data_IF_903994183122
#
_entry.id   IF_903994183122
#
_cell.length_a   1.000
_cell.length_b   1.000
_cell.length_c   1.000
_cell.angle_alpha   90.00
_cell.angle_beta   90.00
_cell.angle_gamma   90.00
#
_symmetry.space_group_name_H-M   'P 1'
#
loop_
_entity.id
_entity.type
_entity.pdbx_description
1 polymer ?
#
# COMPACT_ATOMS: atom_id res chain seq x y z
N UNK A 1 -21.88 -26.79 -27.88
CA UNK A 1 -21.02 -27.85 -27.38
C UNK A 1 -20.25 -28.65 -28.20
N UNK A 2 -18.92 -28.64 -27.50
CA UNK A 2 -17.75 -29.02 -28.37
C UNK A 2 -17.21 -27.51 -28.78
N UNK A 3 -15.88 -27.22 -27.82
CA UNK A 3 -15.14 -27.86 -27.84
C UNK A 3 -14.39 -26.85 -26.60
N UNK A 4 -14.29 -26.52 -24.84
CA UNK A 4 -13.91 -25.85 -24.25
C UNK A 4 -13.56 -26.85 -22.91
N UNK A 5 -13.49 -28.13 -22.59
CA UNK A 5 -13.22 -28.73 -21.29
C UNK A 5 -12.17 -29.74 -21.51
N UNK A 6 -10.69 -29.08 -22.28
CA UNK A 6 -9.45 -29.35 -21.80
C UNK A 6 -8.71 -28.62 -22.35
N UNK A 7 -8.47 -27.36 -21.41
CA UNK A 7 -7.19 -27.00 -21.27
C UNK A 7 -6.44 -27.94 -20.58
N UNK A 8 -5.25 -28.67 -20.63
CA UNK A 8 -4.78 -29.04 -19.43
C UNK A 8 -3.94 -28.43 -18.22
N UNK A 9 -4.29 -28.87 -16.86
CA UNK A 9 -3.80 -28.24 -15.82
C UNK A 9 -2.48 -27.57 -16.19
N UNK A 10 -2.13 -27.91 -17.29
CA UNK A 10 0.09 -27.31 -16.77
C UNK A 10 -0.04 -25.99 -17.75
N UNK A 11 -1.01 -25.46 -18.86
CA UNK A 11 -0.92 -24.33 -19.13
C UNK A 11 -1.75 -22.97 -18.97
N UNK A 12 -1.81 -23.09 -17.28
CA UNK A 12 -2.02 -22.05 -16.28
C UNK A 12 -0.45 -21.14 -15.90
N UNK A 13 -0.47 -19.91 -16.13
CA UNK A 13 0.66 -19.22 -16.45
C UNK A 13 1.22 -19.28 -14.66
N UNK A 14 0.32 -19.98 -14.01
CA UNK A 14 0.58 -19.64 -12.95
C UNK A 14 0.56 -21.34 -12.04
N UNK A 15 0.48 -22.18 -12.64
CA UNK A 15 1.11 -23.41 -12.17
C UNK A 15 2.72 -24.19 -11.90
N UNK A 16 3.51 -23.66 -12.78
CA UNK A 16 4.53 -24.24 -12.75
C UNK A 16 5.69 -23.38 -11.88
N UNK A 17 5.47 -22.55 -10.93
CA UNK A 17 6.45 -22.01 -9.87
C UNK A 17 5.85 -22.29 -8.77
N UNK A 18 6.40 -23.03 -7.55
CA UNK A 18 5.66 -22.90 -6.27
C UNK A 18 5.53 -22.18 -5.51
N UNK A 19 5.89 -20.87 -6.36
CA UNK A 19 5.60 -19.90 -5.37
C UNK A 19 4.58 -19.34 -5.30
N UNK A 20 3.30 -19.31 -5.89
CA UNK A 20 1.75 -18.94 -6.07
C UNK A 20 1.14 -19.75 -5.14
N UNK A 21 -0.02 -19.25 -4.21
CA UNK A 21 -0.17 -20.15 -3.25
C UNK A 21 -1.79 -19.22 -3.48
N UNK A 22 -2.94 -20.48 -3.01
CA UNK A 22 -4.38 -20.58 -3.42
C UNK A 22 -4.64 -20.24 -1.84
N UNK A 23 -5.40 -19.22 -1.32
CA UNK A 23 -5.82 -19.18 -0.01
C UNK A 23 -7.58 -18.52 0.06
N UNK A 24 -8.03 -18.97 1.23
CA UNK A 24 -9.77 -18.63 1.39
C UNK A 24 -9.51 -17.13 2.19
N UNK A 25 -10.36 -16.21 2.08
CA UNK A 25 -10.44 -15.13 3.15
C UNK A 25 -11.68 -15.26 3.99
N UNK A 26 -12.08 -14.81 4.91
CA UNK A 26 -13.17 -14.91 5.79
C UNK A 26 -13.52 -13.19 6.31
N UNK A 27 -14.59 -12.68 5.89
CA UNK A 27 -14.45 -11.43 5.97
C UNK A 27 -16.16 -11.64 6.82
N UNK A 28 -15.93 -11.07 8.20
CA UNK A 28 -17.19 -10.95 8.84
C UNK A 28 -18.14 -10.06 8.41
N UNK A 29 -19.39 -10.06 8.02
CA UNK A 29 -20.29 -9.23 7.55
C UNK A 29 -21.93 -8.70 8.62
N UNK A 30 -21.63 -7.16 9.23
CA UNK A 30 -22.68 -6.78 10.10
C UNK A 30 -24.13 -6.69 8.95
N UNK A 31 -24.74 -6.57 10.62
CA UNK A 31 -26.15 -6.37 10.31
C UNK A 31 -26.87 -5.71 11.39
N UNK A 32 -27.55 -4.86 11.14
CA UNK A 32 -28.37 -4.04 11.45
C UNK A 32 -29.21 -4.80 12.24
N UNK A 33 -29.42 -4.09 13.68
CA UNK A 33 -30.53 -4.79 14.56
C UNK A 33 -30.16 -6.60 14.90
N UNK A 34 -28.93 -6.80 14.48
CA UNK A 34 -28.41 -8.04 15.11
C UNK A 34 -26.88 -7.78 16.32
N UNK A 35 -27.10 -8.41 17.04
CA UNK A 35 -26.08 -8.38 17.88
C UNK A 35 -25.37 -9.43 18.05
N UNK A 36 -23.82 -9.78 18.21
CA UNK A 36 -22.97 -10.41 18.30
C UNK A 36 -22.53 -10.59 19.82
N UNK A 37 -21.37 -11.31 20.32
CA UNK A 37 -20.36 -11.18 21.16
C UNK A 37 -19.34 -10.46 20.79
N UNK A 38 -19.08 -10.58 19.70
CA UNK A 38 -17.56 -9.80 19.01
C UNK A 38 -17.54 -9.78 17.73
N UNK A 39 -17.17 -9.35 17.05
CA UNK A 39 -16.92 -9.34 14.82
C UNK A 39 -16.54 -10.39 14.63
N UNK A 40 -15.61 -11.23 15.44
CA UNK A 40 -15.40 -12.83 14.81
C UNK A 40 -16.32 -13.72 15.10
N UNK A 41 -17.63 -13.30 16.09
CA UNK A 41 -19.08 -14.16 16.22
C UNK A 41 -19.80 -13.62 15.27
N UNK A 42 -19.67 -12.53 14.27
CA UNK A 42 -20.54 -12.42 12.86
C UNK A 42 -20.70 -13.09 12.17
N UNK A 43 -21.98 -13.58 10.84
CA UNK A 43 -21.75 -14.22 10.24
C UNK A 43 -20.64 -13.75 9.08
N UNK A 44 -19.73 -14.81 8.40
CA UNK A 44 -18.57 -14.55 7.66
C UNK A 44 -19.03 -14.77 5.89
N UNK A 45 -18.48 -14.02 5.24
CA UNK A 45 -18.37 -13.83 4.00
C UNK A 45 -17.05 -15.22 3.71
N UNK A 46 -17.20 -15.58 2.63
CA UNK A 46 -15.86 -16.36 2.19
C UNK A 46 -15.37 -16.12 1.27
N UNK A 47 -14.33 -16.46 0.65
CA UNK A 47 -13.79 -15.87 -0.61
C UNK A 47 -12.63 -16.76 -0.85
N UNK A 48 -12.97 -17.81 -1.55
CA UNK A 48 -11.98 -18.39 -2.10
C UNK A 48 -11.09 -17.85 -3.26
N UNK A 49 -10.24 -18.65 -3.66
CA UNK A 49 -9.26 -18.69 -5.19
C UNK A 49 -8.63 -17.59 -4.81
N UNK A 50 -7.92 -17.37 -3.93
CA UNK A 50 -7.14 -15.66 -4.14
C UNK A 50 -5.76 -16.44 -4.26
N UNK A 51 -5.05 -16.34 -5.65
CA UNK A 51 -3.89 -16.06 -5.84
C UNK A 51 -2.66 -15.09 -5.44
N UNK A 52 -1.92 -15.48 -4.16
CA UNK A 52 -1.20 -14.55 -4.09
C UNK A 52 0.61 -15.78 -3.73
N UNK A 53 1.73 -14.94 -3.44
CA UNK A 53 3.02 -15.27 -3.34
C UNK A 53 3.31 -14.57 -1.64
N UNK A 54 4.51 -15.73 -1.24
CA UNK A 54 4.48 -15.20 -0.02
C UNK A 54 5.67 -13.75 -0.12
N UNK A 55 5.78 -12.71 1.01
CA UNK A 55 6.25 -11.92 0.31
C UNK A 55 8.09 -12.76 0.68
N UNK A 56 8.12 -13.23 1.43
CA UNK A 56 9.54 -13.89 2.04
C UNK A 56 10.16 -14.41 1.06
N UNK A 57 9.37 -15.51 -0.13
CA UNK A 57 10.05 -16.04 -0.93
C UNK A 57 9.87 -14.86 -2.09
N UNK A 58 9.13 -14.10 -2.36
CA UNK A 58 9.60 -12.78 -3.33
C UNK A 58 10.93 -12.18 -3.11
N UNK A 59 11.20 -11.66 -1.95
CA UNK A 59 12.43 -10.91 -1.06
C UNK A 59 13.89 -12.28 -1.51
N UNK A 60 13.86 -13.37 -1.13
CA UNK A 60 14.60 -14.38 -1.73
C UNK A 60 14.65 -14.35 -2.73
N UNK A 61 13.74 -14.37 -4.04
CA UNK A 61 13.99 -14.68 -5.36
C UNK A 61 14.54 -13.42 -6.39
N UNK A 62 14.43 -12.30 -5.40
CA UNK A 62 15.14 -10.90 -5.83
C UNK A 62 16.11 -10.83 -5.36
N UNK A 63 16.66 -11.32 -4.04
CA UNK A 63 17.83 -10.65 -3.86
C UNK A 63 18.86 -12.07 -4.22
N UNK A 64 18.71 -13.09 -4.83
CA UNK A 64 19.15 -14.43 -5.51
C UNK A 64 19.22 -14.06 -7.10
N UNK A 65 18.27 -13.37 -7.55
CA UNK A 65 18.67 -12.96 -8.98
C UNK A 65 20.00 -12.08 -9.00
N UNK A 66 20.11 -12.36 -10.45
CA UNK A 66 21.66 -11.78 -10.85
C UNK A 66 21.49 -10.39 -10.89
N UNK A 67 20.20 -9.18 -11.16
CA UNK A 67 20.26 -8.31 -11.22
C UNK A 67 20.58 -7.37 -9.61
N UNK A 68 20.42 -8.37 -8.51
CA UNK A 68 20.45 -8.38 -6.90
C UNK A 68 22.12 -7.50 -6.89
N UNK A 69 22.89 -8.17 -7.91
CA UNK A 69 24.74 -7.60 -8.23
C UNK A 69 24.69 -6.34 -7.73
N UNK A 70 23.56 -5.31 -8.71
CA UNK A 70 23.79 -4.51 -8.37
C UNK A 70 22.89 -2.74 -7.56
N UNK A 71 22.34 -4.09 -6.32
CA UNK A 71 21.46 -3.20 -5.37
C UNK A 71 22.47 -2.64 -4.43
N UNK A 72 22.08 -1.33 -3.83
CA UNK A 72 22.54 -0.51 -3.09
C UNK A 72 22.34 -1.29 -1.67
N UNK A 73 22.99 -2.03 -1.33
CA UNK A 73 22.98 -2.07 0.77
C UNK A 73 23.44 -0.58 1.79
N UNK A 74 23.92 -0.10 1.17
CA UNK A 74 24.58 0.62 1.90
C UNK A 74 24.08 2.19 1.38
N UNK A 75 23.02 2.93 2.53
CA UNK A 75 22.41 4.40 1.86
C UNK A 75 23.52 4.77 2.03
N UNK A 76 23.65 6.17 0.78
CA UNK A 76 24.17 7.60 1.34
C UNK A 76 23.90 8.87 0.61
N UNK A 77 24.69 9.52 1.43
CA UNK A 77 24.18 10.87 1.29
C UNK A 77 25.06 11.36 -0.47
N UNK A 78 24.13 11.65 -1.18
CA UNK A 78 24.34 11.91 -2.47
C UNK A 78 24.49 13.97 -2.90
N UNK A 79 25.35 14.68 -3.30
CA UNK A 79 25.24 16.09 -2.88
C UNK A 79 26.15 16.43 -4.38
N UNK A 80 25.22 17.54 -5.59
CA UNK A 80 25.49 18.27 -6.96
C UNK A 80 26.00 19.02 -6.45
N UNK A 81 27.32 19.56 -7.53
CA UNK A 81 27.74 20.68 -7.27
C UNK A 81 27.97 21.51 -9.10
N UNK A 82 27.35 22.58 -9.29
CA UNK A 82 27.30 23.22 -10.59
C UNK A 82 29.20 23.44 -10.70
N UNK A 83 29.84 23.74 -9.96
CA UNK A 83 30.88 24.08 -10.41
C UNK A 83 31.81 24.02 -8.88
N UNK A 84 33.14 23.59 -9.10
CA UNK A 84 34.49 23.21 -8.12
C UNK A 84 33.76 24.45 -6.89
N UNK A 85 33.87 25.82 -7.28
CA UNK A 85 33.70 26.95 -5.78
C UNK A 85 32.16 26.73 -5.53
N UNK A 86 30.99 25.95 -5.73
CA UNK A 86 29.60 26.38 -6.00
C UNK A 86 29.38 25.30 -4.47
N UNK A 87 28.22 26.24 -4.06
CA UNK A 87 27.78 25.29 -2.86
C UNK A 87 27.50 23.67 -2.79
N UNK A 88 28.24 22.64 -2.26
CA UNK A 88 27.24 21.04 -2.67
C UNK A 88 26.03 21.10 -2.54
N UNK A 89 24.52 21.18 -3.13
CA UNK A 89 23.24 20.48 -2.92
C UNK A 89 22.90 19.50 -2.95
N UNK A 90 22.12 18.97 -1.65
CA UNK A 90 21.37 18.08 -1.15
C UNK A 90 20.83 17.46 -3.01
N UNK A 91 21.15 15.93 -3.41
CA UNK A 91 20.32 15.42 -4.11
C UNK A 91 19.82 14.27 -3.27
N UNK A 92 18.46 13.97 -3.63
CA UNK A 92 17.84 12.69 -3.46
C UNK A 92 17.39 12.02 -4.45
N UNK A 93 17.65 11.11 -5.35
CA UNK A 93 17.57 10.37 -6.45
C UNK A 93 16.60 9.24 -6.73
N UNK A 94 17.08 8.62 -5.78
CA UNK A 94 16.77 7.13 -5.62
C UNK A 94 16.35 7.12 -3.85
N UNK A 95 15.79 5.73 -3.49
CA UNK A 95 15.38 5.81 -1.98
C UNK A 95 16.45 5.27 -1.30
N UNK A 96 17.37 4.68 -1.44
CA UNK A 96 18.85 4.38 -0.61
C UNK A 96 19.56 6.11 -0.08
N UNK A 97 18.99 6.92 -0.90
CA UNK A 97 19.59 8.27 -0.52
C UNK A 97 18.89 9.38 -0.01
N UNK A 98 17.78 9.09 0.72
CA UNK A 98 16.80 9.66 1.11
C UNK A 98 17.03 9.74 2.18
N UNK A 99 16.36 10.19 3.34
CA UNK A 99 16.85 10.79 4.63
C UNK A 99 16.09 9.94 5.49
N UNK A 100 14.60 9.36 5.18
CA UNK A 100 14.13 8.18 5.73
C UNK A 100 15.02 6.70 5.36
N UNK A 101 15.51 6.74 4.71
CA UNK A 101 16.28 5.43 4.50
C UNK A 101 17.45 5.39 5.18
N UNK A 102 18.22 6.41 5.48
CA UNK A 102 19.57 6.35 6.39
C UNK A 102 18.87 6.29 7.73
N UNK A 103 17.72 7.16 8.51
CA UNK A 103 17.62 6.70 9.13
C UNK A 103 17.08 5.25 9.80
N UNK A 104 16.39 4.57 9.14
CA UNK A 104 16.15 3.36 9.24
C UNK A 104 16.80 2.68 9.14
N UNK A 105 18.18 2.88 8.63
CA UNK A 105 19.29 2.05 8.19
C UNK A 105 20.40 1.95 9.40
N UNK A 106 20.46 3.12 9.83
CA UNK A 106 20.90 3.15 11.41
C UNK A 106 20.16 2.48 12.66
N UNK A 107 18.90 2.65 12.30
CA UNK A 107 18.14 1.57 13.07
C UNK A 107 18.88 0.36 13.33
N UNK A 108 18.14 -0.13 11.93
CA UNK A 108 18.80 -2.01 11.89
C UNK A 108 19.92 -2.40 12.06
N UNK A 109 21.18 -1.61 11.58
CA UNK A 109 22.20 -1.51 11.91
C UNK A 109 23.04 -1.83 13.56
N UNK A 110 22.60 -1.07 14.15
CA UNK A 110 22.44 -1.41 15.67
C UNK A 110 21.78 -2.57 16.05
N UNK A 111 20.99 -2.99 15.59
CA UNK A 111 20.60 -4.33 15.66
C UNK A 111 21.55 -5.35 15.93
N UNK A 112 21.54 -6.48 16.86
CA UNK A 112 22.43 -7.62 16.97
C UNK A 112 22.41 -8.49 15.94
N UNK A 113 24.10 -8.60 14.95
CA UNK A 113 24.00 -9.64 13.91
C UNK A 113 24.11 -10.91 14.14
N UNK A 114 24.12 -11.22 15.23
CA UNK A 114 23.87 -12.52 15.71
C UNK A 114 21.93 -12.82 16.44
N UNK A 115 21.46 -13.65 16.47
CA UNK A 115 20.43 -14.31 17.32
C UNK A 115 21.18 -15.46 17.47
N UNK A 116 20.05 -16.34 19.14
CA UNK A 116 20.87 -17.36 19.25
C UNK A 116 20.27 -18.87 18.54
N UNK A 117 19.32 -18.40 17.64
CA UNK A 117 18.69 -19.19 16.32
C UNK A 117 19.53 -19.20 15.14
N UNK A 118 20.60 -18.33 15.25
CA UNK A 118 21.01 -18.14 13.41
C UNK A 118 22.14 -19.70 13.63
N UNK A 119 21.94 -20.12 12.09
CA UNK A 119 22.72 -21.02 11.55
C UNK A 119 24.07 -20.50 11.84
N UNK A 120 25.10 -21.43 12.51
CA UNK A 120 26.57 -21.00 13.09
C UNK A 120 27.65 -20.95 11.89
N UNK A 121 27.20 -21.96 11.01
CA UNK A 121 27.80 -21.89 9.40
C UNK A 121 27.89 -20.75 8.56
N UNK A 122 26.75 -19.68 8.94
CA UNK A 122 26.16 -18.65 7.65
C UNK A 122 27.02 -17.33 8.26
N UNK A 123 28.11 -17.45 8.93
CA UNK A 123 29.06 -15.91 9.39
C UNK A 123 29.90 -15.85 8.37
N UNK A 124 30.23 -14.56 8.18
CA UNK A 124 29.58 -13.22 8.80
C UNK A 124 28.62 -13.08 7.82
N UNK A 125 27.34 -12.37 9.09
CA UNK A 125 25.63 -12.05 8.40
C UNK A 125 26.00 -10.13 8.40
N UNK A 126 25.20 -9.64 7.53
CA UNK A 126 25.07 -8.15 7.33
C UNK A 126 23.47 -7.90 7.45
N UNK A 127 23.29 -7.08 8.48
CA UNK A 127 22.08 -6.33 8.68
C UNK A 127 21.81 -5.76 7.47
N UNK A 128 20.85 -5.59 6.90
CA UNK A 128 20.29 -4.64 5.80
C UNK A 128 19.13 -4.61 5.74
N UNK A 129 18.62 -3.29 5.12
CA UNK A 129 17.19 -2.87 4.68
C UNK A 129 16.56 -3.48 3.07
N UNK A 130 16.12 -4.43 3.30
CA UNK A 130 15.09 -4.61 1.95
C UNK A 130 13.91 -3.85 1.99
N UNK A 131 14.06 -2.90 0.98
CA UNK A 131 13.08 -1.32 0.91
C UNK A 131 12.04 -1.96 -0.09
N UNK A 132 10.74 -2.28 0.68
CA UNK A 132 9.41 -2.44 -0.08
C UNK A 132 8.80 -1.44 -0.64
N UNK A 133 8.64 -1.23 -1.65
CA UNK A 133 8.15 -0.40 -3.00
C UNK A 133 6.88 -0.96 -3.68
N UNK A 134 5.78 -0.73 -3.04
CA UNK A 134 4.24 -0.91 -3.09
C UNK A 134 3.69 -0.18 -4.98
N UNK A 135 3.05 -0.93 -5.74
CA UNK A 135 2.20 -0.30 -6.54
C UNK A 135 1.15 -1.14 -6.71
N UNK A 136 -0.73 -0.48 -7.03
CA UNK A 136 -1.32 -1.41 -6.87
C UNK A 136 -2.34 -0.19 -7.96
N UNK A 137 -2.63 -1.00 -9.61
CA UNK A 137 -4.16 -0.02 -10.24
C UNK A 137 -4.88 -1.10 -10.79
N UNK A 138 -6.08 -0.97 -10.62
CA UNK A 138 -7.02 -1.80 -10.83
C UNK A 138 -7.37 -1.48 -12.63
N UNK A 139 -7.18 -2.86 -12.88
CA UNK A 139 -7.05 -2.55 -14.36
C UNK A 139 -8.51 -3.63 -14.90
N UNK A 140 -8.94 -2.66 -16.11
CA UNK A 140 -9.94 -3.83 -16.64
C UNK A 140 -9.45 -4.47 -17.98
N UNK A 141 -9.94 -5.68 -17.67
CA UNK A 141 -9.46 -6.93 -18.41
C UNK A 141 -9.91 -6.95 -19.59
N UNK A 142 -11.33 -6.25 -19.86
CA UNK A 142 -11.17 -6.20 -21.56
C UNK A 142 -12.47 -5.13 -21.57
N UNK A 143 -12.67 -4.30 -23.05
CA UNK A 143 -13.32 -3.53 -23.56
C UNK A 143 -14.96 -3.43 -23.29
N UNK A 144 -15.12 -5.01 -23.31
CA UNK A 144 -16.44 -5.12 -23.27
C UNK A 144 -17.25 -5.93 -22.10
N UNK A 145 -16.15 -5.86 -21.35
CA UNK A 145 -16.95 -6.64 -19.97
C UNK A 145 -16.50 -5.89 -18.58
N UNK A 146 -16.91 -6.02 -17.60
CA UNK A 146 -16.85 -5.45 -16.05
C UNK A 146 -16.13 -6.43 -15.45
N UNK A 147 -15.45 -7.07 -16.28
CA UNK A 147 -13.95 -7.95 -16.00
C UNK A 147 -13.25 -6.80 -15.09
N UNK A 148 -12.42 -7.01 -13.77
CA UNK A 148 -11.30 -6.02 -13.93
C UNK A 148 -10.42 -7.06 -12.92
N UNK A 149 -9.33 -6.74 -12.60
CA UNK A 149 -8.16 -7.29 -12.30
C UNK A 149 -7.47 -5.94 -10.97
N UNK A 150 -7.13 -6.21 -9.93
CA UNK A 150 -6.61 -5.25 -9.12
C UNK A 150 -5.10 -6.15 -9.18
N UNK A 151 -4.18 -5.98 -9.11
CA UNK A 151 -2.71 -6.79 -9.24
C UNK A 151 -2.01 -5.77 -8.02
N UNK A 152 -1.45 -6.46 -6.85
CA UNK A 152 -0.61 -5.29 -6.65
C UNK A 152 1.37 -5.97 -7.10
N UNK A 153 1.74 -5.09 -6.87
CA UNK A 153 3.30 -4.93 -7.77
C UNK A 153 4.27 -4.65 -6.28
N UNK A 154 5.04 -5.26 -6.55
CA UNK A 154 6.40 -5.62 -5.28
C UNK A 154 8.10 -5.00 -6.07
N UNK A 155 8.44 -4.10 -5.69
CA UNK A 155 9.75 -3.95 -6.14
C UNK A 155 10.64 -3.46 -4.98
N UNK A 156 11.89 -3.60 -5.41
CA UNK A 156 13.23 -3.86 -4.34
C UNK A 156 13.61 -1.89 -4.66
N UNK A 157 13.51 -1.33 -3.36
CA UNK A 157 14.20 -0.09 -3.41
C UNK A 157 14.87 -0.01 -3.11
N UNK A 158 15.85 -1.04 -2.98
CA UNK A 158 17.79 -1.26 -3.23
C UNK A 158 17.96 -1.21 -4.54
N UNK A 159 17.15 -1.62 -5.57
CA UNK A 159 17.53 -1.22 -6.81
C UNK A 159 17.88 -0.04 -7.65
N UNK A 160 18.27 0.70 -8.43
CA UNK A 160 18.28 2.17 -8.80
C UNK A 160 16.55 1.98 -9.79
N UNK A 161 16.35 3.02 -10.02
CA UNK A 161 15.02 3.24 -10.91
C UNK A 161 15.40 3.22 -12.45
N UNK A 162 16.98 3.44 -12.25
CA UNK A 162 16.96 3.32 -14.17
C UNK A 162 16.43 1.50 -14.72
N UNK A 163 16.98 0.74 -14.36
CA UNK A 163 17.13 -1.12 -14.11
C UNK A 163 15.39 -1.40 -13.97
N UNK A 164 14.69 -0.31 -12.83
CA UNK A 164 13.74 -1.01 -12.07
C UNK A 164 12.54 -0.28 -13.36
N UNK A 165 13.14 0.98 -13.79
CA UNK A 165 11.47 1.55 -14.88
C UNK A 165 12.06 0.92 -16.42
N UNK A 166 12.99 -0.43 -17.12
CA UNK A 166 12.76 -0.53 -18.07
C UNK A 166 12.26 -2.31 -17.87
N UNK A 167 11.11 -2.35 -18.84
CA UNK A 167 10.23 -3.50 -18.54
C UNK A 167 11.33 -4.67 -18.57
N UNK A 168 12.30 -4.47 -19.55
CA UNK A 168 13.21 -6.11 -20.04
C UNK A 168 13.81 -6.62 -18.94
N UNK A 169 13.91 -6.20 -17.82
CA UNK A 169 14.54 -6.27 -16.41
C UNK A 169 13.76 -6.97 -15.53
N UNK A 170 12.93 -6.63 -15.64
CA UNK A 170 11.54 -7.72 -14.53
C UNK A 170 11.78 -7.08 -13.22
N UNK A 171 12.79 -6.37 -13.06
CA UNK A 171 11.92 -5.43 -11.60
C UNK A 171 10.67 -5.50 -10.70
N UNK A 172 9.72 -5.77 -11.57
CA UNK A 172 8.27 -6.01 -10.90
C UNK A 172 8.01 -7.04 -10.60
N UNK A 173 7.98 -7.48 -9.26
CA UNK A 173 7.09 -8.53 -8.93
C UNK A 173 5.83 -8.82 -8.54
N UNK A 174 4.73 -9.11 -8.79
CA UNK A 174 3.13 -9.66 -8.88
C UNK A 174 3.17 -10.38 -7.95
N UNK A 175 2.47 -9.91 -6.54
CA UNK A 175 2.39 -10.86 -4.91
C UNK A 175 1.34 -11.17 -5.15
N UNK A 176 -0.17 -10.79 -5.81
CA UNK A 176 -1.54 -11.09 -5.47
C UNK A 176 -2.44 -10.20 -6.53
N UNK A 177 -3.31 -10.66 -6.85
CA UNK A 177 -4.54 -10.41 -7.19
C UNK A 177 -5.66 -9.73 -6.43
N UNK A 178 -6.38 -8.98 -5.92
CA UNK A 178 -7.23 -8.39 -4.73
C UNK A 178 -8.69 -9.09 -5.61
N UNK A 179 -9.31 -10.26 -5.33
CA UNK A 179 -10.29 -9.86 -5.91
C UNK A 179 -11.33 -8.86 -5.39
N UNK A 180 -13.04 -9.03 -6.26
CA UNK A 180 -14.18 -8.38 -6.46
C UNK A 180 -14.94 -9.18 -5.21
N UNK A 181 -15.51 -8.19 -4.55
CA UNK A 181 -16.54 -8.72 -4.20
C UNK A 181 -17.71 -10.31 -4.94
N UNK A 182 -17.84 -10.82 -4.19
CA UNK A 182 -18.06 -11.80 -5.51
C UNK A 182 -20.37 -11.53 -5.49
N UNK A 183 -20.15 -11.69 -6.73
CA UNK A 183 -21.75 -11.49 -7.74
C UNK A 183 -22.73 -11.95 -7.04
N UNK A 184 -22.78 -13.02 -6.69
CA UNK A 184 -23.72 -13.94 -5.65
C UNK A 184 -23.71 -13.18 -3.89
N UNK A 185 -23.06 -12.16 -3.72
CA UNK A 185 -22.74 -11.28 -2.19
C UNK A 185 -24.44 -11.38 -1.49
N UNK A 186 -25.06 -10.35 -1.78
CA UNK A 186 -26.38 -10.29 -1.74
C UNK A 186 -27.43 -11.69 -1.74
N UNK A 187 -27.24 -12.74 -2.28
CA UNK A 187 -27.63 -13.55 -2.49
C UNK A 187 -27.56 -14.57 -0.58
N UNK A 188 -25.96 -14.83 -0.56
CA UNK A 188 -25.29 -14.97 0.76
C UNK A 188 -25.79 -14.70 1.52
N UNK A 189 -25.77 -13.51 1.72
CA UNK A 189 -26.31 -12.27 2.72
C UNK A 189 -27.51 -12.87 3.32
N UNK A 190 -28.65 -12.66 1.85
CA UNK A 190 -29.95 -12.51 2.09
C UNK A 190 -30.83 -13.76 2.89
N UNK A 191 -29.55 -15.18 2.20
CA UNK A 191 -30.21 -16.55 2.99
C UNK A 191 -29.22 -16.28 4.46
N UNK A 192 -28.57 -15.75 4.89
CA UNK A 192 -27.68 -16.09 6.03
C UNK A 192 -28.70 -15.02 7.23
N UNK A 193 -28.94 -13.61 6.47
CA UNK A 193 -29.59 -12.27 7.49
C UNK A 193 -31.57 -12.84 6.97
N UNK A 194 -31.63 -12.77 6.50
CA UNK A 194 -33.14 -12.84 6.10
C UNK A 194 -33.44 -11.57 5.18
N UNK A 195 -32.68 -10.61 5.25
CA UNK A 195 -32.81 -9.35 4.49
C UNK A 195 -31.91 -8.46 3.46
N UNK A 196 -31.68 -8.66 2.58
CA UNK A 196 -30.62 -7.58 1.63
C UNK A 196 -29.82 -6.73 2.12
N UNK A 197 -28.54 -6.63 1.89
CA UNK A 197 -27.35 -5.62 2.65
C UNK A 197 -27.63 -4.27 1.99
N UNK A 198 -27.54 -3.36 2.44
CA UNK A 198 -27.46 -1.86 2.10
C UNK A 198 -26.35 -1.77 1.59
N UNK A 199 -26.41 -0.26 0.83
CA UNK A 199 -25.64 0.04 0.35
C UNK A 199 -24.54 0.20 1.24
N UNK A 200 -24.06 0.88 1.77
CA UNK A 200 -23.50 0.48 2.96
C UNK A 200 -22.38 -0.43 3.65
N UNK A 201 -23.43 -1.41 3.98
CA UNK A 201 -22.63 -3.12 3.83
C UNK A 201 -22.01 -3.14 2.94
N UNK A 202 -22.63 -3.29 1.59
CA UNK A 202 -21.42 -3.65 0.43
C UNK A 202 -20.27 -2.86 0.40
N UNK A 203 -20.43 -1.21 0.62
CA UNK A 203 -19.52 -0.71 0.88
C UNK A 203 -18.19 -0.67 1.19
N UNK A 204 -18.65 -1.40 2.57
CA UNK A 204 -18.03 -1.56 4.11
C UNK A 204 -17.09 -3.06 3.74
N UNK A 205 -17.58 -4.02 2.89
CA UNK A 205 -17.43 -5.23 2.91
C UNK A 205 -15.93 -5.01 1.46
N UNK A 206 -16.52 -4.54 0.42
CA UNK A 206 -15.20 -4.27 -0.95
C UNK A 206 -14.13 -3.49 -0.17
N UNK A 207 -14.26 -2.70 1.21
CA UNK A 207 -13.12 -1.99 1.62
C UNK A 207 -12.36 -3.07 2.64
N UNK A 208 -13.33 -4.38 3.54
CA UNK A 208 -12.31 -5.34 3.98
C UNK A 208 -12.05 -6.35 3.27
N UNK A 209 -12.19 -6.22 1.67
CA UNK A 209 -11.44 -7.15 0.82
C UNK A 209 -9.97 -7.15 1.08
N UNK A 210 -9.46 -6.29 0.46
CA UNK A 210 -8.02 -5.13 0.47
C UNK A 210 -7.62 -5.55 1.77
N UNK A 211 -7.94 -5.60 2.74
CA UNK A 211 -7.20 -5.62 4.57
C UNK A 211 -7.11 -6.76 4.65
N UNK A 212 -8.34 -7.90 4.47
CA UNK A 212 -8.24 -8.83 4.53
C UNK A 212 -6.86 -10.31 3.11
N UNK A 213 -6.60 -8.91 2.12
CA UNK A 213 -5.72 -9.63 1.52
C UNK A 213 -4.47 -9.24 2.05
N UNK A 214 -4.27 -8.03 2.19
CA UNK A 214 -2.80 -7.54 3.51
C UNK A 214 -2.50 -8.56 4.62
N UNK A 215 -3.95 -9.06 5.19
CA UNK A 215 -3.55 -9.94 6.34
C UNK A 215 -3.20 -11.43 5.93
N UNK A 216 -3.24 -11.84 4.63
CA UNK A 216 -2.82 -12.86 4.12
C UNK A 216 -1.31 -12.54 3.72
N UNK A 217 -0.95 -11.51 3.24
CA UNK A 217 0.36 -11.05 2.81
C UNK A 217 1.38 -11.04 4.06
N UNK A 218 0.45 -10.82 4.75
CA UNK A 218 1.77 -9.89 6.49
C UNK A 218 1.28 -11.53 6.97
N UNK A 219 1.60 -12.80 6.81
CA UNK A 219 1.88 -14.01 7.41
C UNK A 219 2.87 -13.75 8.60
N UNK A 220 2.41 -14.62 9.29
CA UNK A 220 3.21 -14.93 10.52
C UNK A 220 5.01 -15.38 10.06
N UNK A 221 5.30 -15.71 8.72
CA UNK A 221 6.81 -15.94 8.49
C UNK A 221 7.07 -14.36 8.28
N UNK A 222 6.06 -13.28 7.47
CA UNK A 222 6.53 -12.24 6.69
C UNK A 222 6.69 -11.54 8.05
N UNK A 223 6.03 -11.43 9.51
CA UNK A 223 6.21 -11.03 10.92
C UNK A 223 7.23 -11.15 11.53
N UNK A 224 7.78 -12.50 11.59
CA UNK A 224 9.17 -13.05 12.13
C UNK A 224 9.66 -12.37 11.02
N UNK A 225 10.13 -12.22 10.40
CA UNK A 225 11.01 -11.77 8.56
C UNK A 225 10.91 -10.21 9.65
N UNK A 226 10.05 -9.39 9.60
CA UNK A 226 9.97 -7.84 9.72
C UNK A 226 10.68 -7.61 11.17
N UNK A 227 10.49 -8.40 12.10
CA UNK A 227 10.90 -8.26 13.54
C UNK A 227 12.39 -8.64 13.83
N UNK A 228 12.85 -10.12 12.96
CA UNK A 228 14.11 -10.78 13.22
C UNK A 228 15.03 -9.97 12.40
N UNK A 229 14.72 -9.81 10.86
CA UNK A 229 15.12 -10.11 9.46
C UNK A 229 14.94 -11.57 8.91
N UNK A 230 15.19 -11.77 7.87
CA UNK A 230 15.56 -13.18 7.23
C UNK A 230 16.87 -12.64 6.57
N UNK A 231 17.71 -14.47 6.79
CA UNK A 231 19.56 -14.68 6.40
C UNK A 231 18.88 -14.37 5.01
N UNK A 232 19.83 -14.13 3.85
CA UNK A 232 19.40 -14.59 2.34
C UNK A 232 21.11 -14.80 2.41
N UNK A 233 21.17 -15.64 1.23
CA UNK A 233 22.61 -15.63 0.57
C UNK A 233 22.25 -14.93 -0.72
N UNK A 234 22.59 -13.65 -1.19
CA UNK A 234 22.54 -13.01 -2.69
C UNK A 234 23.15 -13.35 -3.74
N UNK A 235 22.97 -13.25 -4.69
CA UNK A 235 23.52 -13.59 -6.20
C UNK A 235 24.92 -13.38 -6.05
N UNK A 236 25.55 -12.08 -5.41
CA UNK A 236 27.22 -11.91 -5.10
C UNK A 236 27.87 -12.78 -3.97
N UNK A 237 26.75 -13.77 -3.51
CA UNK A 237 27.23 -14.90 -2.90
C UNK A 237 27.35 -14.37 -1.02
N UNK A 238 27.02 -12.89 -0.91
CA UNK A 238 27.42 -12.10 0.16
C UNK A 238 25.65 -12.54 1.12
N UNK A 239 26.10 -13.06 2.35
CA UNK A 239 24.83 -13.59 3.49
C UNK A 239 24.32 -12.24 4.17
N UNK A 240 23.27 -11.80 3.72
CA UNK A 240 22.67 -10.81 4.46
C UNK A 240 21.12 -10.82 5.32
N UNK A 241 20.72 -10.34 6.47
CA UNK A 241 19.95 -10.48 7.33
C UNK A 241 19.15 -9.06 6.72
N UNK A 242 18.09 -9.59 5.70
CA UNK A 242 17.18 -8.58 5.40
C UNK A 242 16.24 -8.36 6.35
N UNK A 243 15.80 -7.16 6.42
CA UNK A 243 14.74 -6.59 7.64
C UNK A 243 14.16 -5.47 6.21
N UNK A 244 12.74 -6.67 6.13
CA UNK A 244 11.57 -5.71 5.24
C UNK A 244 10.97 -4.35 5.79
N UNK A 245 11.68 -3.31 4.81
CA UNK A 245 10.68 -2.10 5.47
C UNK A 245 10.05 -1.06 4.33
N UNK A 246 9.08 -0.81 4.66
CA UNK A 246 7.78 -0.61 4.08
C UNK A 246 8.09 1.09 3.67
N UNK A 247 8.72 1.47 2.58
CA UNK A 247 8.78 2.77 2.29
C UNK A 247 7.41 3.79 1.20
N UNK A 248 6.83 2.71 0.22
CA UNK A 248 6.21 3.42 -0.45
C UNK A 248 4.99 2.49 -1.00
N UNK A 249 3.74 2.86 -0.98
CA UNK A 249 2.76 2.72 -1.58
C UNK A 249 2.23 3.38 -2.64
N UNK A 250 2.55 3.26 -3.73
CA UNK A 250 1.81 4.56 -4.92
C UNK A 250 0.60 3.81 -5.56
N UNK A 251 -0.40 4.63 -5.52
CA UNK A 251 -1.67 3.95 -6.02
C UNK A 251 -2.22 5.64 -6.55
N UNK A 252 -3.28 5.60 -7.26
CA UNK A 252 -4.22 6.30 -7.82
C UNK A 252 -5.17 6.67 -6.46
N UNK A 253 -6.28 7.90 -6.57
CA UNK A 253 -6.74 8.59 -5.34
C UNK A 253 -7.73 7.19 -4.43
N UNK A 254 -8.99 7.19 -5.59
CA UNK A 254 -9.33 5.65 -4.65
C UNK A 254 -9.16 5.05 -3.85
N UNK A 255 -7.99 4.14 -4.72
CA UNK A 255 -7.58 3.24 -4.15
C UNK A 255 -6.55 3.41 -2.92
N UNK A 256 -5.95 4.42 -2.84
CA UNK A 256 -5.61 5.04 -1.51
C UNK A 256 -6.32 5.21 -0.57
N UNK A 257 -7.47 6.15 -0.77
CA UNK A 257 -8.70 5.94 0.59
C UNK A 257 -9.00 5.00 1.04
N UNK A 258 -8.69 3.82 0.06
CA UNK A 258 -9.36 2.70 1.12
C UNK A 258 -8.11 1.58 1.70
N UNK A 259 -6.84 1.93 1.38
CA UNK A 259 -5.76 1.32 1.71
C UNK A 259 -5.28 1.88 3.22
N UNK A 260 -5.56 3.61 2.96
CA UNK A 260 -5.63 4.28 4.15
C UNK A 260 -7.11 4.30 5.36
N UNK A 261 -7.94 3.45 4.56
CA UNK A 261 -9.31 3.34 5.47
C UNK A 261 -9.71 4.92 6.10
N UNK A 262 -9.94 5.36 4.71
CA UNK A 262 -10.80 6.70 4.94
C UNK A 262 -12.05 6.99 3.77
N UNK A 263 -12.87 7.89 3.76
CA UNK A 263 -13.85 8.39 3.15
C UNK A 263 -13.51 9.23 1.79
N UNK A 264 -13.57 8.70 0.76
CA UNK A 264 -13.20 9.63 -0.21
C UNK A 264 -14.14 11.05 0.07
N UNK A 265 -12.82 11.92 -0.42
CA UNK A 265 -13.09 13.39 -0.82
C UNK A 265 -14.66 13.98 0.37
N UNK A 266 -14.05 13.49 1.72
CA UNK A 266 -14.82 13.69 2.91
C UNK A 266 -14.33 14.84 3.71
N UNK A 267 -14.54 14.89 5.62
CA UNK A 267 -13.73 16.33 5.55
C UNK A 267 -12.76 16.65 5.41
N UNK A 268 -11.81 15.35 5.60
CA UNK A 268 -10.14 15.70 5.24
C UNK A 268 -9.42 14.77 4.30
N UNK A 269 -9.57 15.08 3.31
CA UNK A 269 -9.59 13.96 2.06
C UNK A 269 -8.11 13.40 2.20
N UNK A 270 -6.95 14.15 2.60
CA UNK A 270 -5.66 13.78 2.64
C UNK A 270 -5.46 12.14 3.39
N UNK A 271 -4.66 11.76 2.69
CA UNK A 271 -4.22 10.19 3.16
C UNK A 271 -2.76 10.61 4.15
N UNK A 272 -2.21 11.57 4.22
CA UNK A 272 -1.35 11.84 4.94
C UNK A 272 -1.55 12.65 6.09
N UNK A 273 -2.56 14.18 5.78
CA UNK A 273 -2.78 15.27 6.54
C UNK A 273 -4.21 15.10 7.02
N UNK A 274 -4.32 15.88 8.38
CA UNK A 274 -5.77 16.12 8.46
C UNK A 274 -6.28 17.36 7.91
N UNK A 275 -5.53 18.11 6.70
CA UNK A 275 -6.12 19.10 6.10
C UNK A 275 -7.73 18.95 5.98
N UNK A 276 -7.94 19.95 6.16
CA UNK A 276 -10.11 20.26 5.99
C UNK A 276 -10.00 20.41 4.51
N UNK A 277 -10.85 20.06 4.11
CA UNK A 277 -11.21 19.96 2.67
C UNK A 277 -11.72 21.46 2.07
N UNK A 278 -12.14 22.26 3.42
CA UNK A 278 -12.99 23.73 2.66
C UNK A 278 -11.55 24.60 2.73
N UNK A 279 -10.17 24.42 3.24
CA UNK A 279 -9.16 24.79 3.25
C UNK A 279 -8.16 24.58 1.75
N UNK A 280 -8.77 23.71 1.35
CA UNK A 280 -8.12 23.33 -0.23
C UNK A 280 -7.82 24.49 -0.89
N UNK A 281 -8.62 25.79 -0.88
CA UNK A 281 -8.38 27.13 -1.93
C UNK A 281 -7.23 27.92 -1.31
N UNK A 282 -6.63 27.43 -0.09
CA UNK A 282 -5.56 28.04 0.45
C UNK A 282 -3.76 27.47 0.03
N UNK A 283 -3.77 26.03 -0.76
CA UNK A 283 -2.93 25.35 -1.22
C UNK A 283 -2.05 26.52 -1.84
N UNK A 284 -0.52 26.44 -1.44
CA UNK A 284 0.53 27.19 -1.49
C UNK A 284 1.21 28.33 -0.83
N UNK A 285 0.36 27.92 0.16
CA UNK A 285 0.52 29.04 1.38
C UNK A 285 1.20 28.90 2.47
N UNK A 286 1.69 30.12 2.97
CA UNK A 286 2.04 29.58 4.16
C UNK A 286 1.35 28.84 5.27
N UNK A 287 0.30 29.13 5.26
CA UNK A 287 -0.86 28.54 6.48
C UNK A 287 -1.47 27.60 6.20
N UNK A 288 -1.31 26.91 4.48
CA UNK A 288 -1.55 25.16 3.88
C UNK A 288 -0.04 25.06 4.54
N UNK A 289 1.15 25.78 4.25
CA UNK A 289 2.48 24.75 4.56
C UNK A 289 2.11 24.25 6.25
N UNK A 290 1.64 25.17 7.19
CA UNK A 290 1.45 24.95 8.75
C UNK A 290 0.54 23.94 8.76
N UNK A 291 -0.68 23.70 7.97
CA UNK A 291 -1.75 22.91 8.11
C UNK A 291 -1.41 21.51 7.64
N UNK A 292 -0.45 21.31 6.78
CA UNK A 292 -0.12 19.99 6.24
C UNK A 292 1.08 19.38 7.29
N UNK A 293 1.55 19.89 7.85
CA UNK A 293 2.28 19.68 9.18
C UNK A 293 1.00 18.59 9.82
N UNK A 294 0.11 18.84 10.32
CA UNK A 294 -1.14 18.34 10.67
C UNK A 294 -1.08 16.62 10.62
N UNK A 295 -0.01 16.07 10.05
CA UNK A 295 -0.26 14.77 9.75
C UNK A 295 -0.89 13.52 10.62
N UNK A 296 -1.50 12.43 9.63
CA UNK A 296 -2.15 11.66 10.12
C UNK A 296 -1.08 10.76 10.76
N UNK A 297 -1.43 9.99 12.16
CA UNK A 297 -0.86 9.35 12.83
C UNK A 297 -1.82 8.28 13.51
N UNK A 298 -0.90 6.80 13.03
CA UNK A 298 -1.38 5.40 13.44
C UNK A 298 -1.52 5.58 15.08
N UNK A 299 -1.90 5.99 15.45
CA UNK A 299 -1.73 6.27 17.21
C UNK A 299 -2.67 5.74 18.02
N UNK A 300 -2.83 5.01 19.18
CA UNK A 300 -3.63 4.63 20.07
C UNK A 300 -4.80 4.64 19.96
N UNK A 301 -5.23 6.48 19.69
CA UNK A 301 -6.23 7.28 19.86
C UNK A 301 -7.20 7.04 18.16
N UNK A 302 -6.38 6.91 17.10
CA UNK A 302 -6.82 6.25 16.23
C UNK A 302 -7.24 4.91 15.82
N UNK A 303 -6.54 4.32 16.58
CA UNK A 303 -7.31 2.53 16.68
C UNK A 303 -8.44 2.77 17.72
N UNK A 304 -8.38 3.34 18.91
CA UNK A 304 -9.71 3.25 19.50
C UNK A 304 -10.76 3.69 18.80
N UNK A 305 -10.41 4.78 18.24
CA UNK A 305 -12.04 5.16 17.93
C UNK A 305 -11.99 4.08 16.46
N UNK A 306 -11.62 3.66 15.67
CA UNK A 306 -11.91 2.50 14.62
C UNK A 306 -12.75 1.10 15.10
N UNK A 307 -11.91 0.76 16.41
CA UNK A 307 -12.14 -0.16 17.18
C UNK A 307 -13.90 -0.10 17.95
N UNK A 308 -13.51 1.47 18.50
CA UNK A 308 -15.09 1.18 19.37
C UNK A 308 -16.38 1.53 18.47
N UNK A 309 -15.86 1.72 17.26
CA UNK A 309 -17.21 2.08 16.03
C UNK A 309 -17.48 0.85 15.52
N UNK A 310 -16.54 -0.34 15.52
CA UNK A 310 -16.85 -1.74 15.65
C UNK A 310 -17.71 -2.61 16.63
N UNK A 311 -16.87 -2.15 17.70
CA UNK A 311 -18.52 -2.48 18.53
C UNK A 311 -19.61 -2.23 19.00
N UNK A 312 -19.95 -1.10 18.06
CA UNK A 312 -21.38 -0.59 18.26
C UNK A 312 -22.03 -1.14 17.43
N UNK A 313 -21.15 -1.94 16.00
CA UNK A 313 -22.06 -2.66 14.63
C UNK A 313 -22.00 -3.70 15.39
N UNK A 314 -21.01 -4.39 15.53
CA UNK A 314 -21.00 -5.82 15.93
C UNK A 314 -21.84 -6.26 17.17
N UNK A 315 -21.30 -5.74 18.10
CA UNK A 315 -22.02 -5.82 19.34
C UNK A 315 -22.92 -5.28 19.84
N UNK A 316 -23.51 -3.87 19.51
CA UNK A 316 -24.37 -3.53 20.00
C UNK A 316 -25.80 -2.84 18.56
N UNK A 317 -25.18 -3.90 17.42
CA UNK A 317 -25.77 -3.85 16.40
C UNK A 317 -26.34 -2.60 15.70
N UNK A 318 -25.56 -1.62 15.74
CA UNK A 318 -25.77 -0.34 15.03
C UNK A 318 -25.64 -0.72 13.78
N UNK A 319 -26.40 0.18 12.81
CA UNK A 319 -26.09 0.28 11.73
C UNK A 319 -24.23 0.88 10.81
N UNK A 320 -24.40 0.58 9.63
CA UNK A 320 -22.95 1.06 9.14
C UNK A 320 -22.89 2.36 9.39
N UNK A 321 -24.13 3.30 9.31
CA UNK A 321 -23.80 4.63 8.89
C UNK A 321 -24.90 5.18 10.12
N UNK A 322 -25.06 4.79 11.31
CA UNK A 322 -25.54 5.10 12.35
C UNK A 322 -24.66 6.07 12.94
N UNK A 323 -25.54 7.37 13.46
CA UNK A 323 -25.17 8.56 13.54
C UNK A 323 -23.91 8.56 14.79
N UNK A 324 -24.14 7.57 16.09
CA UNK A 324 -22.89 6.91 16.79
C UNK A 324 -22.08 6.81 15.84
N UNK A 325 -22.03 6.43 14.95
CA UNK A 325 -20.94 5.67 13.93
C UNK A 325 -20.13 6.82 13.28
N UNK A 326 -21.06 7.32 12.90
CA UNK A 326 -20.40 8.64 12.25
C UNK A 326 -20.15 9.79 13.09
N UNK A 327 -20.24 9.74 14.10
CA UNK A 327 -19.64 10.46 15.17
C UNK A 327 -18.33 10.41 15.68
N UNK A 328 -17.74 9.36 15.78
CA UNK A 328 -16.54 8.82 15.98
C UNK A 328 -15.56 8.95 14.66
N UNK A 329 -16.11 8.64 13.38
CA UNK A 329 -15.38 8.59 12.19
C UNK A 329 -15.10 9.69 11.54
N UNK A 330 -16.18 10.50 11.18
CA UNK A 330 -16.13 11.20 10.64
C UNK A 330 -15.11 12.36 11.08
N UNK A 331 -14.75 12.98 11.68
CA UNK A 331 -14.18 14.49 12.00
C UNK A 331 -12.14 13.92 11.59
N UNK A 332 -12.29 12.56 11.61
CA UNK A 332 -11.14 12.09 10.76
C UNK A 332 -11.41 11.41 9.06
N UNK A 333 -12.63 11.71 8.77
CA UNK A 333 -12.63 11.14 7.83
C UNK A 333 -12.79 9.64 7.82
N UNK A 334 -12.40 8.66 8.75
CA UNK A 334 -12.34 7.32 9.13
C UNK A 334 -13.44 6.41 8.39
N UNK A 335 -12.96 5.28 8.23
CA UNK A 335 -13.94 3.98 8.18
C UNK A 335 -13.95 3.61 9.30
N UNK A 336 -15.02 2.60 8.92
CA UNK A 336 -15.56 1.77 9.75
C UNK A 336 -13.89 0.42 9.68
N UNK A 337 -13.03 0.41 8.74
CA UNK A 337 -12.30 -0.47 8.32
C UNK A 337 -11.09 -0.06 8.85
N UNK A 338 -10.60 -1.56 9.85
CA UNK A 338 -8.97 -1.40 10.63
C UNK A 338 -8.15 -1.66 9.77
N UNK A 339 -7.29 -1.18 9.30
CA UNK A 339 -6.20 -0.88 8.25
C UNK A 339 -4.98 -2.68 8.98
N UNK A 340 -4.88 -3.21 8.61
CA UNK A 340 -4.05 -4.72 8.41
C UNK A 340 -2.81 -4.11 8.89
N UNK A 341 -2.15 -2.83 8.17
CA UNK A 341 -1.25 -2.56 8.35
C UNK A 341 -0.88 -1.50 9.89
N UNK A 342 -1.62 -1.39 10.04
CA UNK A 342 -1.99 -0.67 11.59
C UNK A 342 -2.03 -2.11 12.67
N UNK A 343 -2.96 -3.06 12.52
CA UNK A 343 -3.13 -4.16 13.06
C UNK A 343 -1.77 -4.64 13.72
N UNK A 344 -1.03 -4.95 11.88
CA UNK A 344 0.04 -5.53 12.50
C UNK A 344 1.81 -5.33 12.45
N UNK A 345 1.50 -3.97 12.42
CA UNK A 345 3.10 -2.61 11.88
C UNK A 345 3.01 -1.77 13.38
N UNK A 346 2.02 -2.07 13.96
CA UNK A 346 1.85 -0.24 15.05
C UNK A 346 2.96 -0.49 15.74
N UNK A 347 2.74 -1.79 16.58
CA UNK A 347 3.66 -2.53 17.45
C UNK A 347 5.36 -2.12 17.28
N UNK A 348 5.78 -1.90 15.95
CA UNK A 348 7.24 -1.33 15.97
C UNK A 348 7.09 -0.04 15.64
N UNK A 349 5.87 0.68 15.87
CA UNK A 349 6.00 2.44 15.75
C UNK A 349 5.79 2.82 14.38
N UNK A 350 5.62 1.90 13.03
CA UNK A 350 5.10 1.78 12.11
C UNK A 350 3.95 3.00 11.37
N UNK A 351 3.83 4.11 11.29
CA UNK A 351 2.84 5.14 10.78
C UNK A 351 2.47 4.66 9.43
N UNK A 352 1.41 3.58 8.93
CA UNK A 352 1.16 3.42 7.70
C UNK A 352 0.54 4.56 6.83
N UNK A 353 0.22 5.81 7.32
CA UNK A 353 -0.03 6.65 6.40
C UNK A 353 0.99 7.60 5.79
N UNK A 354 2.32 6.91 6.48
CA UNK A 354 3.40 7.38 5.45
C UNK A 354 4.11 7.37 4.42
N UNK A 355 3.56 5.72 4.26
CA UNK A 355 3.86 4.91 2.80
C UNK A 355 2.82 5.37 1.77
N UNK A 356 1.78 6.13 1.96
CA UNK A 356 0.65 6.30 1.34
C UNK A 356 1.05 7.25 0.14
N UNK A 357 2.37 7.06 -0.50
CA UNK A 357 2.85 8.41 -1.50
C UNK A 357 2.07 9.26 -2.65
N UNK A 358 1.64 10.07 -3.35
CA UNK A 358 1.72 10.58 -4.54
C UNK A 358 1.96 9.99 -5.70
N UNK A 359 1.05 9.90 -6.51
CA UNK A 359 1.39 8.74 -7.97
C UNK A 359 2.08 9.76 -8.31
N UNK A 360 2.07 10.42 -9.09
CA UNK A 360 2.85 11.80 -9.96
C UNK A 360 2.54 11.13 -11.13
N UNK A 361 2.42 10.02 -11.87
CA UNK A 361 2.41 9.78 -12.88
C UNK A 361 0.65 9.56 -13.25
N UNK A 362 -0.11 9.07 -12.77
CA UNK A 362 -1.75 9.29 -12.18
C UNK A 362 -1.68 10.44 -12.36
N UNK A 363 -1.35 11.44 -11.08
CA UNK A 363 -1.90 12.70 -11.11
C UNK A 363 -2.08 13.79 -12.58
N UNK A 364 -0.63 12.94 -13.37
CA UNK A 364 0.29 13.63 -14.56
C UNK A 364 -0.68 13.64 -15.80
N UNK A 365 -0.72 11.90 -16.03
CA UNK A 365 -1.79 11.05 -16.81
C UNK A 365 -2.93 11.33 -16.89
N UNK A 366 -3.91 11.49 -15.94
CA UNK A 366 -5.25 11.54 -15.22
C UNK A 366 -5.58 12.95 -16.00
N UNK A 367 -4.71 14.08 -16.35
CA UNK A 367 -5.41 14.94 -17.06
C UNK A 367 -5.38 16.14 -16.24
N UNK A 368 -5.09 16.19 -14.83
CA UNK A 368 -5.00 17.14 -14.26
C UNK A 368 -4.11 17.98 -13.98
N UNK A 369 -2.95 17.89 -14.22
CA UNK A 369 -1.33 18.46 -14.50
C UNK A 369 -2.01 19.08 -16.44
N UNK A 370 -2.40 18.32 -16.67
CA UNK A 370 -2.54 19.08 -18.20
C UNK A 370 -3.47 20.05 -18.36
N UNK A 371 -4.94 19.99 -17.36
CA UNK A 371 -5.97 20.85 -17.39
C UNK A 371 -5.09 22.08 -16.50
N UNK A 372 -4.36 22.30 -15.27
CA UNK A 372 -3.89 23.10 -15.21
C UNK A 372 -3.02 23.88 -16.03
N UNK A 373 -1.85 23.34 -15.95
CA UNK A 373 -0.45 23.39 -17.62
C UNK A 373 -1.76 24.65 -18.51
N UNK A 374 -2.61 24.02 -19.25
CA UNK A 374 -3.34 24.61 -20.21
C UNK A 374 -4.11 25.78 -19.73
N UNK A 375 -4.98 26.04 -17.90
CA UNK A 375 -5.15 27.63 -18.00
C UNK A 375 -4.18 27.88 -17.41
N UNK A 376 -2.71 27.98 -16.58
CA UNK A 376 -2.32 28.62 -16.82
C UNK A 376 -1.07 29.03 -17.98
N UNK A 377 -0.68 28.35 -19.11
CA UNK A 377 -0.75 28.96 -20.48
C UNK A 377 -1.91 30.13 -21.03
N UNK A 378 -3.09 29.53 -20.80
CA UNK A 378 -4.56 30.68 -21.28
C UNK A 378 -4.22 31.98 -20.34
N UNK A 379 -3.96 31.76 -19.07
CA UNK A 379 -2.65 33.06 -18.60
C UNK A 379 -1.77 33.87 -19.15
N UNK A 380 -0.92 33.03 -19.00
CA UNK A 380 0.56 33.94 -19.90
C UNK A 380 -0.12 33.72 -21.30
N UNK A 381 -0.75 33.72 -21.45
CA UNK A 381 -1.24 34.14 -23.16
C UNK A 381 -1.86 35.67 -23.04
N UNK A 382 -2.52 36.00 -22.16
CA UNK A 382 -3.71 37.37 -21.72
C UNK A 382 -1.80 38.35 -21.23
N UNK A 383 -1.61 37.73 -20.87
CA UNK A 383 0.16 38.69 -20.27
C UNK A 383 1.14 38.71 -21.05
N UNK A 384 1.23 40.18 -21.70
CA UNK A 384 1.98 40.82 -22.83
C UNK A 384 3.52 40.02 -22.77
N UNK A 385 4.07 39.22 -23.36
CA UNK A 385 5.30 39.30 -23.79
C UNK A 385 5.65 37.74 -23.00
N UNK A 386 4.61 37.43 -22.12
CA UNK A 386 5.44 36.38 -21.43
C UNK A 386 5.49 34.80 -21.89
N UNK A 387 4.76 34.26 -22.74
CA UNK A 387 5.30 33.18 -23.63
C UNK A 387 6.81 33.22 -24.20
N UNK A 388 6.96 34.31 -25.04
CA UNK A 388 8.60 34.54 -25.18
C UNK A 388 9.33 34.80 -24.17
N UNK A 389 8.80 35.20 -22.89
CA UNK A 389 10.26 35.32 -21.77
C UNK A 389 10.18 33.66 -21.34
N UNK A 390 8.85 32.98 -21.19
CA UNK A 390 8.83 31.60 -20.77
C UNK A 390 9.95 30.47 -21.58
N UNK A 391 9.87 31.28 -23.11
CA UNK A 391 10.06 29.80 -24.02
C UNK A 391 11.99 30.06 -23.47
N UNK A 392 12.77 31.66 -23.32
CA UNK A 392 13.81 31.88 -23.59
C UNK A 392 14.81 30.56 -22.49
N UNK A 393 15.47 29.77 -23.31
CA UNK A 393 16.63 28.74 -23.08
C UNK A 393 17.68 28.92 -22.69
#
# INVERSE_FOLDING_TARGET
MALLDSVDDLDVPFSNTGIWKMSTIKIPMPCECQKFSSEDDARHLHICGIHHCSICEVMRSAAQDDSAKSWHHIPFKLYWKLSPDSMPQRVVSELYTADMFLEEDQKIASLPLCLADDPPDLFPVKNTIFAIMLWSDSTHLANFSDASMWPIYFYSGNQSKYPRGRPTQHAAHHIVHIPSLPDDFEDIYMKKYGKPPSKSVITHMKRKIIQKVWELLLDDKFMRAYQHGIIIRCADIIVCRFFPCFFTYSVDYPEKVIIAAIHQLALCPSPQTLMPKKYISGLGTRVDEQRRQHLRLDDVAHRDQVEAAQELIFVHGIGVTGAYVEERLQNQSLTLTQSTFSKKLSEFGFNYFDMLISDLLHEIELGNWKAVFMHLMRILHLVKNAIPTLNKR
#
